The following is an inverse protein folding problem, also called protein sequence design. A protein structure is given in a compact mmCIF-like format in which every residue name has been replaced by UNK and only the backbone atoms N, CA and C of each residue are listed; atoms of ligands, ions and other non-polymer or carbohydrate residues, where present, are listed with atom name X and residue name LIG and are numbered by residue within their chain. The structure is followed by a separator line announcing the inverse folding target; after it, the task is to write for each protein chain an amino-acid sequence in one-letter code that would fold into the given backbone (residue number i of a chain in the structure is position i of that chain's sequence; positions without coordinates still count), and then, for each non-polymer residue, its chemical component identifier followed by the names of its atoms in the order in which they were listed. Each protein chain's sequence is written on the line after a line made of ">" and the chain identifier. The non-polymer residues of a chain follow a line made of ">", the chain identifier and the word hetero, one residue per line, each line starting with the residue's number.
data_IF_629891493349
#
_entry.id   IF_629891493349
#
_cell.length_a   1.000
_cell.length_b   1.000
_cell.length_c   1.000
_cell.angle_alpha   90.00
_cell.angle_beta   90.00
_cell.angle_gamma   90.00
#
_symmetry.space_group_name_H-M   'P 1'
#
loop_
_entity.id
_entity.type
_entity.pdbx_description
1 polymer ?
#
# COMPACT_ATOMS: atom_id res chain seq x y z
N UNK A 1 18.64 -15.34 10.81
CA UNK A 1 18.21 -14.87 9.54
C UNK A 1 16.71 -14.91 9.90
N UNK A 2 15.71 -13.77 10.13
CA UNK A 2 14.44 -14.16 11.06
C UNK A 2 14.11 -14.95 9.23
N UNK A 3 12.92 -15.91 9.12
CA UNK A 3 12.50 -16.42 7.94
C UNK A 3 11.42 -15.12 7.89
N UNK A 4 11.03 -15.14 6.37
CA UNK A 4 9.84 -14.17 6.25
C UNK A 4 8.63 -14.70 6.41
N UNK A 5 7.71 -13.79 6.27
CA UNK A 5 5.97 -14.62 6.67
C UNK A 5 5.60 -14.48 5.23
N UNK A 6 4.28 -15.65 5.52
CA UNK A 6 3.91 -16.58 5.06
C UNK A 6 3.27 -15.80 3.61
N UNK A 7 3.79 -16.36 2.34
CA UNK A 7 3.38 -14.97 1.19
C UNK A 7 2.15 -15.33 0.86
N UNK A 8 0.90 -16.13 0.79
CA UNK A 8 -0.43 -15.51 1.30
C UNK A 8 -0.80 -14.83 2.11
N UNK A 9 -0.26 -14.45 2.93
CA UNK A 9 -0.96 -13.69 3.88
C UNK A 9 -0.64 -12.38 4.01
N UNK A 10 0.39 -11.98 3.56
CA UNK A 10 0.94 -10.83 3.31
C UNK A 10 0.78 -10.04 1.94
N UNK A 11 0.22 -11.02 1.13
CA UNK A 11 -0.07 -10.81 -0.17
C UNK A 11 -1.63 -10.22 0.16
N UNK A 12 -1.83 -10.72 0.61
CA UNK A 12 -3.79 -10.20 1.16
C UNK A 12 -3.85 -8.92 1.67
N UNK A 13 -3.09 -8.69 2.97
CA UNK A 13 -2.73 -7.95 3.67
C UNK A 13 -2.13 -6.42 2.80
N UNK A 14 -0.91 -6.65 1.22
CA UNK A 14 -0.71 -5.27 0.78
C UNK A 14 -1.72 -5.29 0.10
N UNK A 15 -2.98 -6.01 -0.63
CA UNK A 15 -3.99 -5.60 -1.73
C UNK A 15 -4.89 -4.77 -0.36
N UNK A 16 -5.00 -5.56 1.22
CA UNK A 16 -6.18 -4.51 1.76
C UNK A 16 -5.48 -3.13 2.00
N UNK A 17 -4.03 -2.86 2.16
CA UNK A 17 -3.41 -1.81 2.60
C UNK A 17 -3.44 -0.93 1.34
N UNK A 18 -3.80 -1.38 0.06
CA UNK A 18 -3.80 -0.62 -1.47
C UNK A 18 -5.21 -0.05 -1.11
N UNK A 19 -6.30 -0.93 -1.16
CA UNK A 19 -7.83 -0.63 -0.77
C UNK A 19 -7.60 0.34 0.25
N UNK A 20 -7.18 0.17 1.47
CA UNK A 20 -7.30 0.98 2.59
C UNK A 20 -6.83 2.64 1.97
N UNK A 21 -6.02 2.77 1.35
CA UNK A 21 -5.52 4.07 1.11
C UNK A 21 -5.46 4.58 -0.13
N UNK A 22 -6.64 4.22 -0.86
CA UNK A 22 -7.19 4.88 -1.89
C UNK A 22 -6.37 4.21 -3.56
N UNK A 23 -5.43 3.59 -3.10
CA UNK A 23 -3.94 2.92 -4.56
C UNK A 23 -4.89 2.00 -5.18
N UNK A 24 -5.32 2.34 -6.42
CA UNK A 24 -6.29 1.20 -7.15
C UNK A 24 -4.85 0.35 -8.05
N UNK A 25 -4.28 -0.81 -7.75
CA UNK A 25 -3.54 -1.95 -8.29
C UNK A 25 -4.14 -2.02 -9.57
N UNK A 26 -5.47 -2.17 -10.16
CA UNK A 26 -5.66 -2.04 -11.38
C UNK A 26 -5.16 -1.42 -12.39
N UNK A 27 -5.78 0.00 -12.29
CA UNK A 27 -5.20 1.40 -12.56
C UNK A 27 -3.73 1.50 -12.51
N UNK A 28 -2.92 1.29 -11.39
CA UNK A 28 -2.21 1.17 -11.49
C UNK A 28 -0.93 0.30 -12.59
N UNK A 29 -1.17 -0.75 -12.67
CA UNK A 29 -0.70 -1.52 -13.87
C UNK A 29 -0.97 -1.50 -14.97
N UNK A 30 -2.15 -1.30 -15.68
CA UNK A 30 -2.26 -0.63 -16.70
C UNK A 30 -1.87 0.86 -17.01
N UNK A 31 -1.37 2.26 -16.25
CA UNK A 31 -1.42 3.38 -16.65
C UNK A 31 0.43 3.07 -16.52
N UNK A 32 0.64 1.86 -15.94
CA UNK A 32 1.99 1.62 -15.79
C UNK A 32 3.11 2.08 -14.82
N UNK A 33 2.22 2.69 -13.64
CA UNK A 33 2.60 3.17 -12.29
C UNK A 33 2.99 2.38 -11.25
N UNK A 34 2.58 0.83 -11.78
CA UNK A 34 2.99 -0.40 -10.70
C UNK A 34 2.93 -1.42 -11.48
N UNK A 35 4.43 -1.90 -12.21
CA UNK A 35 4.24 -3.18 -12.90
C UNK A 35 4.75 -4.38 -12.07
N UNK A 36 4.39 -5.82 -12.63
CA UNK A 36 4.15 -7.09 -11.67
C UNK A 36 5.16 -7.23 -11.03
N UNK A 37 6.75 -6.95 -11.43
CA UNK A 37 7.75 -7.04 -10.45
C UNK A 37 7.88 -6.24 -9.14
N UNK A 38 7.06 -5.33 -9.71
CA UNK A 38 7.82 -3.84 -8.23
C UNK A 38 6.37 -4.36 -7.14
N UNK A 39 5.09 -5.11 -7.85
CA UNK A 39 4.29 -5.27 -6.82
C UNK A 39 4.68 -6.64 -5.87
N UNK A 40 5.14 -7.53 -6.64
CA UNK A 40 5.97 -8.84 -5.87
C UNK A 40 7.29 -8.24 -5.11
N UNK A 41 7.84 -7.11 -5.27
CA UNK A 41 9.14 -6.29 -4.49
C UNK A 41 8.13 -5.89 -2.96
N UNK A 42 7.22 -5.45 -3.86
CA UNK A 42 5.92 -4.73 -2.21
C UNK A 42 5.74 -5.68 -1.64
N UNK A 43 5.29 -6.83 -1.84
CA UNK A 43 5.15 -8.07 -1.23
C UNK A 43 6.23 -8.65 -0.35
N UNK A 44 6.78 -8.59 -1.04
CA UNK A 44 8.31 -9.44 -0.02
C UNK A 44 8.82 -8.46 0.79
N UNK A 45 8.90 -6.94 0.57
CA UNK A 45 9.15 -6.36 1.55
C UNK A 45 8.04 -6.45 3.12
N UNK A 46 7.18 -6.55 2.71
CA UNK A 46 5.98 -6.40 3.51
C UNK A 46 5.89 -7.60 4.10
N UNK A 47 6.54 -9.22 3.82
CA UNK A 47 6.99 -10.04 4.12
C UNK A 47 7.82 -9.80 5.55
N UNK A 48 8.98 -8.84 5.83
CA UNK A 48 9.77 -8.83 6.10
C UNK A 48 9.36 -7.86 7.63
N UNK A 49 7.95 -7.44 7.49
CA UNK A 49 7.55 -6.45 8.54
C UNK A 49 7.14 -7.50 10.39
N UNK A 50 7.95 -6.74 11.08
CA UNK A 50 7.94 -7.34 12.53
C UNK A 50 5.98 -7.18 13.12
N UNK A 51 5.24 -6.75 12.79
CA UNK A 51 4.09 -6.65 13.41
C UNK A 51 2.89 -6.71 12.44
N UNK A 52 2.67 -7.82 12.20
CA UNK A 52 1.72 -8.22 10.80
C UNK A 52 0.39 -8.08 11.73
N UNK A 53 0.17 -8.32 12.94
CA UNK A 53 -1.09 -8.36 13.75
C UNK A 53 -1.62 -7.32 13.50
N UNK A 54 -0.35 -5.68 14.42
CA UNK A 54 -0.72 -4.76 14.39
C UNK A 54 -1.59 -3.62 12.94
N UNK A 55 -1.21 -4.12 11.66
CA UNK A 55 -1.27 -4.16 10.45
C UNK A 55 -2.87 -4.62 10.62
N UNK A 56 -2.96 -6.06 10.60
CA UNK A 56 -4.32 -6.40 10.51
C UNK A 56 -5.46 -5.87 11.72
N UNK A 57 -5.01 -5.52 12.55
CA UNK A 57 -6.04 -4.50 13.51
C UNK A 57 -6.47 -2.84 12.46
N UNK A 58 -4.92 -2.73 11.90
CA UNK A 58 -5.31 -1.24 11.78
C UNK A 58 -6.06 -1.13 10.40
N UNK A 59 -6.01 -2.30 9.43
CA UNK A 59 -7.02 -2.05 8.34
C UNK A 59 -7.95 -2.38 8.94
N UNK A 60 -9.04 -3.40 9.97
CA UNK A 60 -9.91 -3.33 10.22
C UNK A 60 -11.01 -2.32 10.37
N UNK A 61 -9.98 -0.96 10.97
CA UNK A 61 -10.51 0.56 10.70
C UNK A 61 -10.49 1.13 9.66
N UNK A 62 -9.28 1.34 9.19
CA UNK A 62 -8.87 1.42 7.97
C UNK A 62 -10.02 1.61 6.58
N UNK A 63 -9.99 0.48 6.45
CA UNK A 63 -10.87 -0.34 5.46
C UNK A 63 -12.53 0.69 5.07
N UNK A 64 -12.81 1.38 6.41
CA UNK A 64 -13.71 1.58 6.59
C UNK A 64 -13.87 3.28 6.17
N UNK A 65 -12.86 3.81 5.91
CA UNK A 65 -12.49 5.01 5.55
C UNK A 65 -12.82 5.73 3.94
N UNK A 66 -13.51 4.10 2.91
CA UNK A 66 -13.73 4.39 1.99
C UNK A 66 -12.70 5.08 1.04
N UNK A 67 -11.45 4.36 1.53
CA UNK A 67 -9.85 4.17 0.81
C UNK A 67 -9.69 5.86 1.10
N UNK A 68 -9.42 6.64 1.89
CA UNK A 68 -8.99 7.41 2.24
C UNK A 68 -8.29 7.69 2.96
N UNK A 69 -7.61 6.52 4.13
CA UNK A 69 -6.82 6.09 4.80
C UNK A 69 -5.64 6.65 4.29
N UNK A 70 -4.59 7.27 5.36
CA UNK A 70 -2.86 7.65 5.33
C UNK A 70 -2.53 6.00 5.86
N UNK A 71 -1.51 5.12 5.16
CA UNK A 71 -0.68 4.30 5.56
C UNK A 71 -0.30 4.80 6.66
N UNK A 72 -0.07 3.48 7.61
CA UNK A 72 0.26 4.18 8.97
C UNK A 72 1.97 3.72 9.22
N UNK A 73 2.51 4.71 9.86
CA UNK A 73 3.83 4.63 9.78
C UNK A 73 4.93 3.71 9.98
N UNK A 74 4.33 2.38 10.66
CA UNK A 74 4.81 1.52 10.82
C UNK A 74 4.69 0.28 9.48
N UNK A 75 3.98 0.56 8.67
CA UNK A 75 3.93 0.11 6.79
C UNK A 75 4.51 0.13 6.42
N UNK A 76 5.49 -0.87 6.08
CA UNK A 76 6.83 -0.45 5.33
C UNK A 76 6.43 0.21 3.87
N UNK A 77 5.59 -0.19 3.30
CA UNK A 77 5.21 0.02 1.61
C UNK A 77 4.45 1.04 2.19
N UNK A 78 4.69 1.77 2.71
CA UNK A 78 3.49 3.00 3.06
C UNK A 78 4.19 4.23 1.91
N UNK A 79 4.92 4.34 1.88
CA UNK A 79 5.58 5.78 0.37
C UNK A 79 5.28 5.37 -0.55
N UNK A 80 5.39 3.89 -0.88
CA UNK A 80 5.16 3.16 -2.08
C UNK A 80 3.43 3.50 -2.59
N UNK A 81 2.88 3.18 -1.51
CA UNK A 81 1.36 3.24 -1.77
C UNK A 81 0.77 5.09 -1.85
N UNK A 82 1.48 5.73 -1.47
CA UNK A 82 1.28 7.31 -1.55
C UNK A 82 1.83 7.65 -2.56
N UNK A 83 3.03 7.24 -2.97
CA UNK A 83 3.58 7.41 -4.23
C UNK A 83 2.67 7.09 -5.65
N UNK A 84 2.52 5.79 -5.45
CA UNK A 84 1.66 5.33 -7.06
C UNK A 84 -0.18 5.90 -6.52
N UNK A 85 -0.65 6.11 -5.39
CA UNK A 85 -1.96 6.82 -5.48
C UNK A 85 -1.48 8.31 -6.54
N UNK A 86 -0.64 9.04 -5.64
CA UNK A 86 -0.28 10.27 -5.95
C UNK A 86 -0.47 10.27 -8.08
N UNK A 87 0.22 9.65 -8.52
CA UNK A 87 0.70 9.36 -10.01
C UNK A 87 -0.56 8.45 -10.32
N UNK A 88 -1.07 8.37 -10.24
CA UNK A 88 -3.01 8.09 -10.82
C UNK A 88 -4.04 9.04 -10.40
N UNK A 89 -3.80 10.19 -9.66
CA UNK A 89 -4.41 11.43 -9.16
C UNK A 89 -3.62 12.92 -9.18
N UNK A 90 -3.17 12.58 -10.66
CA UNK A 90 -2.67 14.25 -11.47
C UNK A 90 -3.00 15.69 -10.82
N UNK A 91 -4.12 15.31 -10.26
CA UNK A 91 -5.33 16.28 -10.00
C UNK A 91 -4.91 16.65 -8.24
N UNK A 92 -4.63 16.34 -7.79
CA UNK A 92 -3.96 15.47 -6.26
C UNK A 92 -2.60 16.44 -6.00
N UNK A 93 -2.13 16.31 -7.14
CA UNK A 93 -0.82 16.63 -7.08
C UNK A 93 -0.05 18.08 -7.51
N UNK A 94 -1.35 18.48 -7.70
CA UNK A 94 -1.79 19.94 -8.52
C UNK A 94 -1.60 21.12 -7.29
N UNK A 95 -2.28 20.19 -6.00
CA UNK A 95 -2.57 21.07 -4.94
C UNK A 95 -1.60 21.51 -3.91
N UNK A 96 -0.79 20.79 -4.05
CA UNK A 96 0.54 20.55 -2.77
C UNK A 96 1.81 21.12 -3.40
N UNK A 97 1.52 21.67 -4.49
CA UNK A 97 2.47 22.43 -4.90
C UNK A 97 2.15 24.02 -5.36
N UNK A 98 1.33 24.31 -4.15
CA UNK A 98 1.02 26.30 -3.47
C UNK A 98 0.50 26.25 -2.13
N UNK A 99 1.53 26.20 -1.40
CA UNK A 99 1.46 26.46 0.27
C UNK A 99 2.83 27.00 0.47
#
# INVERSE_FOLDING_TARGET
>A
MKPLGRFKRHFWLAKRMAKATGTDLANAREAGQLRQPEWAAMVTRCRSCSEPERCTRWLATAEQSGGRAEAPSFCLNGDRFSEVRRALSPEDAASDRGQ
#
